data_IF_059357978471
#
_entry.id   IF_059357978471
#
_cell.length_a   1.000
_cell.length_b   1.000
_cell.length_c   1.000
_cell.angle_alpha   90.00
_cell.angle_beta   90.00
_cell.angle_gamma   90.00
#
_symmetry.space_group_name_H-M   'P 1'
#
loop_
_entity.id
_entity.type
_entity.pdbx_description
1 polymer ?
#
# COMPACT_ATOMS: atom_id res chain seq x y z
N UNK A 1 -19.97 -13.36 26.89
CA UNK A 1 -19.73 -13.10 25.61
C UNK A 1 -19.18 -12.01 24.85
N UNK A 2 -18.61 -10.78 25.36
CA UNK A 2 -17.88 -9.91 25.20
C UNK A 2 -16.59 -9.67 24.83
N UNK A 3 -16.17 -10.80 25.42
CA UNK A 3 -14.57 -10.48 25.16
C UNK A 3 -13.91 -11.31 23.96
N UNK A 4 -14.77 -12.56 23.55
CA UNK A 4 -14.77 -13.01 22.06
C UNK A 4 -14.70 -12.36 21.09
N UNK A 5 -16.14 -11.11 21.14
CA UNK A 5 -16.58 -10.41 20.00
C UNK A 5 -14.85 -9.33 19.86
N UNK A 6 -14.58 -8.56 21.19
CA UNK A 6 -13.80 -7.98 20.88
C UNK A 6 -12.71 -8.51 20.27
N UNK A 7 -12.20 -9.41 20.46
CA UNK A 7 -10.71 -10.05 20.19
C UNK A 7 -11.20 -10.44 18.69
N UNK A 8 -11.94 -10.55 17.55
CA UNK A 8 -12.36 -10.84 16.57
C UNK A 8 -12.42 -9.76 16.03
N UNK A 9 -12.46 -8.50 16.47
CA UNK A 9 -12.43 -7.37 15.80
C UNK A 9 -11.11 -6.89 15.96
N UNK A 10 -10.04 -7.32 16.98
CA UNK A 10 -8.85 -6.79 16.82
C UNK A 10 -8.12 -7.46 15.85
N UNK A 11 -8.45 -8.93 15.80
CA UNK A 11 -7.77 -10.01 14.46
C UNK A 11 -8.13 -9.00 13.00
N UNK A 12 -9.12 -8.81 12.88
CA UNK A 12 -9.56 -8.13 11.57
C UNK A 12 -9.00 -6.84 11.48
N UNK A 13 -8.93 -6.14 12.30
CA UNK A 13 -8.17 -4.76 12.64
C UNK A 13 -6.78 -5.24 11.95
N UNK A 14 -6.53 -5.74 12.94
CA UNK A 14 -4.83 -6.33 12.36
C UNK A 14 -4.48 -6.52 11.01
N UNK A 15 -4.98 -7.42 10.67
CA UNK A 15 -5.02 -8.13 8.99
C UNK A 15 -5.30 -6.90 8.43
N UNK A 16 -6.23 -6.33 8.74
CA UNK A 16 -6.31 -4.74 7.21
C UNK A 16 -5.19 -4.01 7.43
N UNK A 17 -4.40 -4.02 9.09
CA UNK A 17 -3.17 -2.69 8.63
C UNK A 17 -2.08 -3.54 8.60
N UNK A 18 -1.89 -5.00 8.30
CA UNK A 18 -0.91 -5.61 7.96
C UNK A 18 -0.89 -5.75 6.70
N UNK A 19 -1.93 -5.87 6.04
CA UNK A 19 -2.34 -5.89 4.13
C UNK A 19 -1.79 -4.48 3.34
N UNK A 20 -2.63 -3.68 4.39
CA UNK A 20 -2.03 -1.78 3.63
C UNK A 20 -0.82 -2.31 3.42
N UNK A 21 -0.12 -2.36 4.68
CA UNK A 21 1.71 -2.17 4.74
C UNK A 21 1.89 -2.75 3.70
N UNK A 22 1.86 -4.25 4.01
CA UNK A 22 2.52 -5.13 2.64
C UNK A 22 2.00 -4.79 1.04
N UNK A 23 0.87 -4.07 0.88
CA UNK A 23 0.92 -2.90 -0.25
C UNK A 23 1.70 -2.05 -0.74
N UNK A 24 2.15 -1.01 0.41
CA UNK A 24 2.58 -0.54 0.44
C UNK A 24 4.37 -1.00 0.12
N UNK A 25 4.84 -1.94 0.65
CA UNK A 25 6.13 -2.65 0.43
C UNK A 25 6.17 -3.32 -0.88
N UNK A 26 5.11 -3.79 -1.44
CA UNK A 26 4.83 -4.10 -2.49
C UNK A 26 5.02 -3.08 -3.78
N UNK A 27 4.61 -2.20 -3.54
CA UNK A 27 4.42 -0.36 -4.22
C UNK A 27 6.03 0.11 -4.39
N UNK A 28 6.80 0.42 -3.19
CA UNK A 28 7.80 0.43 -3.38
C UNK A 28 9.12 -0.36 -3.96
N UNK A 29 8.67 -1.78 -4.15
CA UNK A 29 9.69 -2.58 -4.88
C UNK A 29 9.29 -2.62 -6.20
N UNK A 30 7.92 -2.28 -6.73
CA UNK A 30 7.58 -2.15 -7.52
C UNK A 30 8.22 -0.84 -8.23
N UNK A 31 8.06 0.22 -7.90
CA UNK A 31 8.53 1.44 -8.34
C UNK A 31 10.09 1.90 -8.55
N UNK A 32 10.83 0.95 -7.85
CA UNK A 32 12.07 0.62 -7.22
C UNK A 32 12.70 -0.02 -8.65
N UNK A 33 12.24 -1.11 -9.27
CA UNK A 33 12.59 -1.99 -10.56
C UNK A 33 11.97 -1.13 -11.60
N UNK A 34 10.65 -0.53 -11.95
CA UNK A 34 10.30 0.84 -12.64
C UNK A 34 11.59 1.48 -12.67
N UNK A 35 12.05 2.31 -11.79
CA UNK A 35 13.17 2.92 -12.32
C UNK A 35 14.48 2.29 -12.64
N UNK A 36 14.87 1.07 -12.13
CA UNK A 36 15.87 0.09 -13.10
C UNK A 36 15.44 0.36 -14.57
N UNK A 37 14.57 -0.18 -14.73
CA UNK A 37 13.91 -0.03 -15.79
C UNK A 37 13.83 0.68 -16.50
N UNK A 38 13.30 1.80 -16.58
CA UNK A 38 13.48 3.23 -17.04
C UNK A 38 15.02 3.78 -17.46
N UNK A 39 15.69 2.90 -16.16
CA UNK A 39 16.70 3.69 -16.51
C UNK A 39 18.27 2.79 -17.78
N UNK A 40 17.71 1.70 -17.65
CA UNK A 40 18.99 0.65 -18.45
C UNK A 40 17.86 -0.06 -19.28
N UNK A 41 16.53 0.26 -19.69
CA UNK A 41 15.53 -0.43 -20.76
C UNK A 41 14.66 0.57 -21.37
N UNK A 42 14.95 0.18 -22.85
CA UNK A 42 13.59 0.98 -24.20
C UNK A 42 12.78 0.08 -23.68
N UNK A 43 12.06 -1.24 -22.91
CA UNK A 43 11.17 -1.33 -23.15
C UNK A 43 9.58 -0.64 -22.67
N UNK A 44 8.76 -0.94 -23.30
CA UNK A 44 7.00 -0.85 -23.12
C UNK A 44 6.61 -0.75 -22.00
N UNK A 45 5.97 0.23 -21.04
CA UNK A 45 5.42 -0.09 -19.61
C UNK A 45 4.59 -0.89 -19.43
N UNK A 46 4.28 -1.83 -20.64
CA UNK A 46 3.38 -2.60 -20.80
C UNK A 46 3.71 -3.82 -20.02
N UNK A 47 4.79 -4.11 -21.34
CA UNK A 47 5.49 -5.24 -20.79
C UNK A 47 6.42 -5.67 -19.25
N UNK A 48 6.71 -4.07 -18.42
CA UNK A 48 7.12 -3.86 -17.50
C UNK A 48 6.29 -4.68 -16.31
N UNK A 49 4.53 -3.97 -16.49
CA UNK A 49 3.88 -4.37 -15.60
C UNK A 49 3.36 -5.93 -15.66
N UNK A 50 3.39 -6.32 -17.19
CA UNK A 50 3.02 -7.91 -17.46
C UNK A 50 4.59 -8.86 -16.66
N UNK A 51 5.38 -8.08 -16.25
CA UNK A 51 6.53 -9.38 -16.07
C UNK A 51 6.34 -8.81 -14.40
N UNK A 52 5.73 -8.04 -13.61
CA UNK A 52 5.81 -8.44 -12.22
C UNK A 52 5.20 -8.80 -11.71
N UNK A 53 5.28 -10.06 -11.01
CA UNK A 53 4.99 -10.95 -10.50
C UNK A 53 4.56 -10.95 -8.98
N UNK A 54 3.78 -9.70 -8.83
CA UNK A 54 3.69 -9.11 -7.08
C UNK A 54 1.74 -9.63 -7.16
N UNK A 55 1.71 -10.84 -5.95
CA UNK A 55 0.49 -11.24 -6.18
C UNK A 55 -0.35 -10.09 -5.12
N UNK A 56 -0.27 -9.31 -4.62
CA UNK A 56 -0.81 -8.03 -4.12
C UNK A 56 -1.10 -6.65 -5.00
N UNK A 57 -0.17 -6.66 -5.96
CA UNK A 57 -0.45 -5.80 -6.84
C UNK A 57 -0.59 -6.57 -8.13
N UNK A 58 -1.07 -7.81 -8.36
CA UNK A 58 -1.87 -8.29 -9.14
C UNK A 58 -2.98 -7.61 -9.73
N UNK A 59 -4.00 -7.34 -9.02
CA UNK A 59 -5.59 -6.65 -8.90
C UNK A 59 -4.84 -5.25 -9.31
N UNK A 60 -3.36 -4.37 -9.47
CA UNK A 60 -3.97 -3.14 -9.52
C UNK A 60 -3.35 -3.12 -11.35
N UNK A 61 -1.78 -3.88 -11.60
CA UNK A 61 -1.01 -4.34 -12.65
C UNK A 61 -2.11 -5.27 -13.93
N UNK A 62 -2.84 -5.98 -13.43
CA UNK A 62 -3.86 -7.17 -14.81
C UNK A 62 -5.22 -5.75 -15.25
N UNK A 63 -5.77 -5.40 -14.26
CA UNK A 63 -6.92 -4.46 -14.78
C UNK A 63 -5.82 -3.37 -15.15
N UNK A 64 -4.81 -2.37 -15.46
CA UNK A 64 -4.29 -1.61 -15.73
C UNK A 64 -3.84 -1.96 -17.25
N UNK A 65 -3.66 -3.08 -17.12
CA UNK A 65 -2.90 -4.15 -18.46
C UNK A 65 -4.34 -4.41 -19.24
N UNK A 66 -5.22 -4.16 -18.77
CA UNK A 66 -6.48 -5.21 -19.79
C UNK A 66 -7.20 -3.21 -19.86
N UNK A 67 -7.08 -1.94 -19.48
CA UNK A 67 -7.83 -1.19 -19.63
C UNK A 67 -6.79 -0.21 -20.74
N UNK A 68 -5.55 -0.97 -20.78
CA UNK A 68 -4.94 -0.51 -21.97
C UNK A 68 -4.46 -0.96 -22.80
N UNK A 69 -5.38 -2.40 -23.11
CA UNK A 69 -5.37 -3.08 -24.26
C UNK A 69 -6.77 -2.75 -25.11
N UNK A 70 -7.97 -1.92 -24.35
CA UNK A 70 -9.35 -1.44 -24.66
C UNK A 70 -8.53 -0.17 -25.54
N UNK A 71 -7.10 0.36 -25.37
CA UNK A 71 -6.75 1.68 -25.84
C UNK A 71 -6.77 3.19 -25.22
N UNK A 72 -7.12 2.85 -24.07
CA UNK A 72 -7.04 3.92 -23.10
C UNK A 72 -6.01 4.46 -22.37
N UNK A 73 -5.30 5.50 -21.96
CA UNK A 73 -4.30 6.06 -21.92
C UNK A 73 -3.95 5.33 -20.17
N UNK A 74 -2.34 5.26 -20.42
CA UNK A 74 -1.58 4.80 -19.23
C UNK A 74 -2.59 5.58 -17.92
N UNK A 75 -2.50 7.06 -17.39
CA UNK A 75 -3.04 7.62 -16.87
C UNK A 75 -4.28 7.04 -16.24
N UNK A 76 -5.65 7.42 -17.01
CA UNK A 76 -6.53 6.59 -17.24
C UNK A 76 -7.01 4.98 -16.69
N UNK A 77 -6.49 3.81 -17.27
CA UNK A 77 -6.38 2.47 -17.64
C UNK A 77 -5.73 2.56 -15.80
N UNK A 78 -4.44 3.35 -15.50
CA UNK A 78 -4.40 3.29 -13.91
C UNK A 78 -4.99 3.52 -12.85
N UNK A 79 -5.96 5.26 -13.12
CA UNK A 79 -6.73 5.76 -11.84
C UNK A 79 -7.55 4.37 -12.01
N UNK A 80 -8.61 4.17 -13.36
CA UNK A 80 -9.48 3.40 -12.75
C UNK A 80 -9.66 2.27 -12.12
N UNK A 81 -8.26 1.33 -12.56
CA UNK A 81 -7.53 0.20 -11.38
C UNK A 81 -7.32 0.61 -10.25
N UNK A 82 -6.83 1.66 -9.96
CA UNK A 82 -7.05 2.19 -8.38
C UNK A 82 -8.08 2.44 -7.52
N UNK A 83 -9.02 3.01 -8.60
CA UNK A 83 -10.33 3.06 -8.04
C UNK A 83 -10.79 2.10 -7.63
N UNK A 84 -10.57 0.77 -8.67
CA UNK A 84 -11.56 -0.80 -8.17
C UNK A 84 -10.86 -1.43 -7.79
N UNK A 85 -9.64 -1.06 -7.15
CA UNK A 85 -8.97 -1.83 -5.88
C UNK A 85 -9.94 -2.11 -4.63
N UNK A 86 -10.09 -3.68 -4.53
CA UNK A 86 -10.63 -4.60 -3.65
C UNK A 86 -10.54 -3.64 -2.10
N UNK A 87 -11.70 -3.83 -1.38
CA UNK A 87 -11.60 -2.68 0.04
C UNK A 87 -11.14 -3.74 1.19
N UNK A 88 -10.33 -4.98 0.67
CA UNK A 88 -9.90 -5.68 1.54
C UNK A 88 -8.44 -5.09 1.79
N UNK A 89 -7.63 -4.71 1.15
CA UNK A 89 -6.61 -3.95 1.25
C UNK A 89 -6.38 -3.16 2.10
N UNK A 90 -7.77 -2.40 2.09
CA UNK A 90 -7.88 -1.74 3.54
C UNK A 90 -7.28 -0.31 3.46
N UNK A 91 -6.97 0.34 1.80
CA UNK A 91 -6.74 1.58 1.78
C UNK A 91 -7.55 2.82 1.71
N UNK A 92 -7.01 3.58 2.28
CA UNK A 92 -8.05 4.92 2.39
C UNK A 92 -8.30 5.81 1.56
N UNK A 93 -9.21 7.02 1.36
CA UNK A 93 -9.25 8.11 -0.01
C UNK A 93 -7.83 8.95 -0.34
N UNK A 94 -6.86 8.85 0.92
CA UNK A 94 -6.09 9.22 0.60
C UNK A 94 -4.42 8.55 0.06
N UNK A 95 -4.72 7.28 0.17
CA UNK A 95 -4.12 6.62 -0.19
C UNK A 95 -4.38 6.07 -1.68
N UNK A 96 -5.52 6.05 -2.08
CA UNK A 96 -5.81 6.05 -3.45
C UNK A 96 -5.50 7.09 -4.38
N UNK A 97 -5.75 8.34 -3.74
CA UNK A 97 -5.34 9.48 -4.28
C UNK A 97 -3.93 9.66 -4.57
N UNK A 98 -2.95 9.25 -3.68
CA UNK A 98 -1.61 9.38 -4.09
C UNK A 98 -1.28 8.17 -4.99
N UNK A 99 -1.91 6.96 -4.75
CA UNK A 99 -1.60 5.85 -5.72
C UNK A 99 -2.25 6.64 -7.26
N UNK A 100 -3.34 7.74 -7.30
CA UNK A 100 -3.77 8.15 -8.45
C UNK A 100 -2.57 8.82 -9.37
N UNK A 101 -2.20 9.73 -8.38
CA UNK A 101 -1.07 10.89 -8.51
C UNK A 101 0.28 10.38 -8.97
N UNK A 102 0.25 9.45 -8.79
CA UNK A 102 1.85 8.64 -9.42
C UNK A 102 1.04 7.84 -10.64
N UNK A 103 0.46 7.49 -11.02
CA UNK A 103 -0.11 6.90 -12.00
C UNK A 103 0.21 7.99 -13.67
N UNK A 104 -0.80 9.67 -12.58
CA UNK A 104 -0.87 10.45 -13.76
C UNK A 104 0.33 11.41 -13.91
N UNK A 105 1.37 11.10 -13.27
CA UNK A 105 2.69 11.80 -13.70
C UNK A 105 3.79 10.68 -14.48
N UNK A 106 3.06 9.48 -14.72
CA UNK A 106 4.16 8.41 -15.29
C UNK A 106 3.78 8.43 -16.97
N UNK A 107 5.09 8.43 -17.73
CA UNK A 107 4.96 8.52 -18.94
C UNK A 107 4.73 10.09 -19.49
N UNK A 108 4.27 11.16 -18.67
CA UNK A 108 4.29 12.54 -18.96
C UNK A 108 5.82 13.44 -19.31
N UNK A 109 6.62 13.42 -18.56
CA UNK A 109 7.85 13.74 -18.77
C UNK A 109 9.24 12.95 -19.72
N UNK A 110 10.38 13.67 -19.61
CA UNK A 110 12.13 12.76 -20.16
C UNK A 110 12.30 11.62 -19.12
N UNK A 111 13.37 10.89 -19.38
CA UNK A 111 13.69 9.76 -18.71
C UNK A 111 14.30 10.50 -17.09
N UNK A 112 14.79 11.36 -17.14
CA UNK A 112 15.31 12.24 -15.84
C UNK A 112 14.26 12.92 -15.19
N UNK A 113 12.93 13.69 -15.64
CA UNK A 113 12.08 13.67 -14.54
C UNK A 113 11.19 12.30 -14.33
N UNK A 114 11.48 11.13 -15.21
CA UNK A 114 10.65 10.11 -14.82
C UNK A 114 11.21 9.36 -13.58
N UNK A 115 12.54 9.64 -13.74
CA UNK A 115 13.30 8.94 -12.40
C UNK A 115 12.79 9.48 -11.20
N UNK A 116 12.82 11.11 -11.62
CA UNK A 116 12.54 12.15 -10.16
C UNK A 116 11.50 12.00 -9.86
N UNK A 117 10.60 11.56 -10.50
CA UNK A 117 8.74 11.34 -10.43
C UNK A 117 9.46 9.94 -9.29
N UNK A 118 9.73 8.87 -10.10
CA UNK A 118 9.45 7.90 -9.27
C UNK A 118 10.05 7.75 -8.07
N UNK A 119 11.30 8.41 -7.36
CA UNK A 119 12.19 8.25 -6.32
C UNK A 119 11.62 9.72 -5.59
N UNK A 120 10.65 10.56 -5.73
CA UNK A 120 9.40 11.07 -4.96
C UNK A 120 8.55 10.06 -4.72
N UNK A 121 7.73 9.51 -5.35
CA UNK A 121 7.37 8.58 -4.91
C UNK A 121 7.11 7.63 -4.54
N UNK A 122 8.39 7.17 -4.59
CA UNK A 122 8.73 5.73 -3.46
C UNK A 122 9.41 6.52 -1.96
N UNK A 123 9.78 7.49 -1.92
CA UNK A 123 9.84 8.58 -0.55
C UNK A 123 8.81 8.31 -0.38
N UNK A 124 7.63 9.04 -0.78
CA UNK A 124 5.67 9.54 -0.42
C UNK A 124 5.29 8.11 0.28
N UNK A 125 5.43 6.70 -0.72
CA UNK A 125 5.16 6.09 -0.13
C UNK A 125 5.73 5.25 1.35
N UNK A 126 7.49 5.21 1.37
CA UNK A 126 8.47 4.80 2.15
C UNK A 126 7.89 5.15 3.54
N UNK A 127 7.63 6.67 3.75
CA UNK A 127 6.74 7.51 4.59
C UNK A 127 5.74 6.91 4.80
N UNK A 128 4.72 7.21 4.70
CA UNK A 128 3.55 6.44 4.97
C UNK A 128 3.46 5.49 5.08
N UNK A 129 4.24 4.36 5.07
CA UNK A 129 4.43 3.22 5.24
C UNK A 129 5.21 3.00 6.63
N UNK A 130 6.23 3.88 7.49
CA UNK A 130 6.62 4.23 8.42
C UNK A 130 5.91 4.87 9.47
N UNK A 131 5.08 6.07 8.73
CA UNK A 131 3.86 6.06 9.78
C UNK A 131 3.20 5.22 10.18
N UNK A 132 2.66 3.89 9.44
CA UNK A 132 1.39 3.26 9.51
C UNK A 132 2.24 1.90 10.84
N UNK A 133 3.90 1.44 10.53
CA UNK A 133 4.30 0.87 11.11
C UNK A 133 4.52 1.48 12.83
N UNK A 134 4.64 2.68 12.50
CA UNK A 134 5.18 3.74 14.42
C UNK A 134 4.15 3.66 14.85
N UNK A 135 2.78 3.53 13.99
CA UNK A 135 1.27 3.71 15.02
C UNK A 135 1.04 2.88 15.34
N UNK A 136 1.39 1.66 14.28
CA UNK A 136 1.01 -0.17 15.33
C UNK A 136 1.99 0.12 16.46
N UNK A 137 2.88 0.33 16.47
CA UNK A 137 4.08 0.11 17.23
C UNK A 137 3.22 1.41 18.72
N UNK A 138 2.71 2.47 18.75
CA UNK A 138 2.23 3.13 19.65
C UNK A 138 1.00 2.36 20.28
N UNK A 139 0.29 2.32 19.36
CA UNK A 139 -0.81 1.28 19.66
C UNK A 139 -0.57 0.13 20.47
N UNK A 140 0.23 -0.62 20.16
CA UNK A 140 0.74 -2.08 21.01
C UNK A 140 1.16 -1.80 22.18
N UNK A 141 1.92 -0.76 22.24
CA UNK A 141 2.66 -0.51 23.76
C UNK A 141 1.81 0.30 24.37
N UNK A 142 0.57 1.20 24.22
CA UNK A 142 -0.43 1.72 24.92
C UNK A 142 -1.65 0.41 25.27
N UNK A 143 -1.76 -0.47 24.39
CA UNK A 143 -2.46 -1.65 24.79
C UNK A 143 -1.78 -2.32 26.13
N UNK A 144 -0.27 -2.31 25.78
CA UNK A 144 0.40 -3.31 26.75
C UNK A 144 0.20 -2.58 27.87
N UNK A 145 0.61 -1.84 28.00
CA UNK A 145 0.37 -0.59 29.35
C UNK A 145 -1.08 -0.85 30.06
N UNK A 146 -1.82 -0.77 29.72
CA UNK A 146 -3.32 -0.77 29.22
C UNK A 146 -4.00 -2.26 30.18
N UNK A 147 -3.57 -3.26 29.74
CA UNK A 147 -3.22 -4.32 30.09
C UNK A 147 -2.69 -4.83 31.40
N UNK A 148 -1.18 -4.60 31.87
CA UNK A 148 -0.36 -4.87 32.92
C UNK A 148 -0.98 -3.57 34.09
N UNK A 149 -1.63 -2.45 33.79
CA UNK A 149 -3.00 -1.75 34.78
C UNK A 149 -3.85 -2.18 35.09
N UNK A 150 -4.67 -3.40 33.98
CA UNK A 150 -5.69 -3.97 34.96
C UNK A 150 -5.67 -5.07 35.21
N UNK A 151 -4.58 -5.85 34.80
CA UNK A 151 -4.24 -7.43 35.66
C UNK A 151 -3.90 -6.60 36.90
N UNK A 152 -2.93 -5.84 37.35
CA UNK A 152 -2.65 -5.01 38.59
C UNK A 152 -3.78 -4.81 39.43
N UNK A 153 -4.71 -4.28 38.88
CA UNK A 153 -5.76 -3.71 39.68
C UNK A 153 -6.82 -5.02 39.89
N UNK A 154 -6.64 -5.91 39.11
CA UNK A 154 -7.22 -7.65 39.42
C UNK A 154 -6.87 -8.16 40.62
N UNK A 155 -5.64 -8.26 40.59
CA UNK A 155 -4.82 -8.87 41.47
C UNK A 155 -4.43 -8.60 42.49
N UNK A 156 -5.28 -7.13 42.93
CA UNK A 156 -4.84 -6.36 44.27
C UNK A 156 -6.86 -6.74 45.05
N UNK A 157 -7.56 -7.07 43.72
CA UNK A 157 -8.92 -6.72 44.22
C UNK A 157 -9.36 -8.50 44.75
N UNK A 158 -8.16 -9.26 44.08
CA UNK A 158 -8.42 -10.75 44.43
C UNK A 158 -7.91 -11.11 45.44
N UNK A 159 -6.74 -10.07 46.20
CA UNK A 159 -6.33 -10.24 47.65
C UNK A 159 -7.44 -9.56 49.08
#
# INVERSE_FOLDING_TARGET
MIIVSTAWLGILLSKRLITRASFYEQMITFISNLQTQIRYSSDVLTNILSREHSRILEPLLSNTVVHLGDGTTFARAWGDSVSNLPTYFGLNKDDKSLLADFGNGLGVSDVDGQLSHCEMYKQLFSDRLSQMKQDNDKKVKLYRCLGVFSGMALALLII
#
